data_IF_043803802271
#
_entry.id   IF_043803802271
#
_cell.length_a   1.000
_cell.length_b   1.000
_cell.length_c   1.000
_cell.angle_alpha   90.00
_cell.angle_beta   90.00
_cell.angle_gamma   90.00
#
_symmetry.space_group_name_H-M   'P 1'
#
loop_
_entity.id
_entity.type
_entity.pdbx_description
1 polymer ?
#
# COMPACT_ATOMS: atom_id res chain seq x y z
N UNK A 1 10.11 0.74 -8.79
CA UNK A 1 9.66 0.29 -8.04
C UNK A 1 8.28 0.64 -7.43
N UNK A 2 7.35 -0.33 -7.96
CA UNK A 2 6.03 0.21 -7.58
C UNK A 2 5.33 -0.73 -6.39
N UNK A 3 4.69 -0.17 -5.16
CA UNK A 3 4.10 -0.23 -4.06
C UNK A 3 2.70 -0.02 -3.98
N UNK A 4 2.18 -1.01 -3.47
CA UNK A 4 0.50 -0.65 -3.26
C UNK A 4 0.32 -0.24 -1.58
N UNK A 5 -0.18 0.44 -1.34
CA UNK A 5 -0.74 0.69 0.01
C UNK A 5 -2.63 0.68 0.03
N UNK A 6 -3.17 0.18 0.95
CA UNK A 6 -4.66 -0.04 0.66
C UNK A 6 -4.82 0.35 2.18
N UNK A 7 -5.01 1.47 2.74
CA UNK A 7 -5.69 1.94 4.21
C UNK A 7 -7.10 1.33 5.21
N UNK A 8 -7.11 -0.03 4.56
CA UNK A 8 -8.00 -0.71 4.46
C UNK A 8 -7.91 -1.39 6.45
N UNK A 9 -8.66 -1.31 6.96
CA UNK A 9 -8.36 -2.18 8.48
C UNK A 9 -8.09 -3.71 8.59
N UNK A 10 -6.70 -4.04 8.69
CA UNK A 10 -6.23 -5.16 8.64
C UNK A 10 -6.97 -5.98 9.96
N UNK A 11 -7.53 -6.85 9.80
CA UNK A 11 -8.19 -7.51 10.34
C UNK A 11 -6.81 -8.27 10.92
N UNK A 12 -8.24 -8.81 12.56
CA UNK A 12 -6.98 -9.69 13.49
C UNK A 12 -6.24 -10.60 13.17
N UNK A 13 -4.68 -10.41 13.37
CA UNK A 13 -3.67 -11.31 13.63
C UNK A 13 -3.98 -12.81 14.14
N UNK A 14 -4.55 -12.70 14.91
CA UNK A 14 -5.12 -14.14 15.94
C UNK A 14 -6.23 -13.84 16.51
N UNK A 15 -7.14 -15.30 16.54
CA UNK A 15 -8.28 -15.58 17.07
C UNK A 15 -8.32 -16.62 18.17
N UNK A 16 -8.68 -16.79 19.16
CA UNK A 16 -9.26 -18.62 20.13
C UNK A 16 -10.91 -18.44 19.53
N UNK A 17 -10.90 -19.55 19.21
CA UNK A 17 -12.51 -20.42 19.47
C UNK A 17 -12.84 -21.27 20.69
N UNK A 18 -13.67 -20.82 21.38
CA UNK A 18 -13.68 -22.29 22.92
C UNK A 18 -14.39 -23.64 22.36
N UNK A 19 -14.66 -23.41 21.23
CA UNK A 19 -15.37 -25.09 20.50
C UNK A 19 -14.41 -25.07 19.47
N UNK A 20 -14.38 -26.41 18.84
CA UNK A 20 -13.41 -26.48 17.10
C UNK A 20 -14.10 -25.95 16.33
N UNK A 21 -14.34 -24.78 15.81
CA UNK A 21 -14.82 -23.85 15.23
C UNK A 21 -13.97 -22.56 14.78
N UNK A 22 -14.26 -22.10 13.53
CA UNK A 22 -13.52 -21.24 13.16
C UNK A 22 -13.79 -19.56 13.63
N UNK A 23 -12.70 -19.25 14.38
CA UNK A 23 -13.02 -17.80 14.96
C UNK A 23 -13.31 -16.53 14.03
N UNK A 24 -14.40 -16.33 14.03
CA UNK A 24 -14.99 -15.48 13.08
C UNK A 24 -15.33 -13.76 14.21
N UNK A 25 -14.68 -12.75 13.63
CA UNK A 25 -15.19 -11.25 13.55
C UNK A 25 -15.61 -10.78 12.87
N UNK A 26 -16.95 -10.45 13.45
CA UNK A 26 -17.40 -9.29 12.12
C UNK A 26 -17.01 -7.90 12.07
N UNK A 27 -16.59 -7.74 11.32
CA UNK A 27 -16.21 -6.52 10.64
C UNK A 27 -16.41 -5.47 9.78
N UNK A 28 -16.80 -4.30 10.06
CA UNK A 28 -17.07 -3.13 8.70
C UNK A 28 -16.34 -3.29 7.92
N UNK A 29 -16.86 -3.20 6.58
CA UNK A 29 -16.00 -3.45 5.30
C UNK A 29 -15.84 -2.03 5.28
N UNK A 30 -14.92 -1.84 5.97
CA UNK A 30 -13.99 -0.14 5.74
C UNK A 30 -13.60 0.19 4.07
N UNK A 31 -13.96 0.75 3.89
CA UNK A 31 -13.49 1.08 1.97
C UNK A 31 -12.33 1.65 2.58
N UNK A 32 -11.37 1.18 2.36
CA UNK A 32 -9.71 1.86 2.20
C UNK A 32 -9.48 2.66 1.01
N UNK A 33 -8.45 3.90 1.55
CA UNK A 33 -8.27 4.52 0.25
C UNK A 33 -6.93 3.67 0.12
N UNK A 34 -6.53 3.82 -1.15
CA UNK A 34 -5.53 3.04 -2.27
C UNK A 34 -4.47 4.02 -2.36
N UNK A 35 -3.18 3.77 -1.64
CA UNK A 35 -1.97 4.45 -2.27
C UNK A 35 -1.14 3.54 -3.34
N UNK A 36 -0.66 4.28 -4.45
CA UNK A 36 0.15 3.49 -5.12
C UNK A 36 1.66 4.31 -4.30
N UNK A 37 2.82 3.91 -4.39
CA UNK A 37 4.25 4.36 -3.88
C UNK A 37 4.83 4.06 -4.86
N UNK A 38 5.81 5.12 -5.60
CA UNK A 38 6.54 4.57 -6.44
C UNK A 38 8.03 5.10 -5.97
N UNK A 39 8.62 3.96 -5.58
CA UNK A 39 10.22 4.05 -5.02
C UNK A 39 11.42 3.69 -5.85
N UNK A 40 12.55 4.69 -5.61
CA UNK A 40 13.79 4.76 -6.80
C UNK A 40 14.86 4.54 -5.67
N UNK A 41 16.07 3.14 -5.79
CA UNK A 41 17.18 2.76 -4.68
C UNK A 41 18.26 2.87 -6.04
N UNK A 42 19.10 2.89 -4.80
CA UNK A 42 20.85 3.43 -5.63
C UNK A 42 21.29 2.49 -4.36
N UNK A 43 22.65 2.00 -4.75
CA UNK A 43 23.66 1.51 -3.66
C UNK A 43 23.86 2.40 -2.29
N UNK A 44 23.82 3.97 -2.19
CA UNK A 44 23.51 4.45 -1.11
C UNK A 44 22.06 4.26 -0.68
N UNK A 45 21.12 3.58 -0.54
CA UNK A 45 19.70 3.77 0.19
C UNK A 45 18.61 4.43 -1.08
N UNK A 46 17.69 4.84 -0.27
CA UNK A 46 16.32 5.48 -0.90
C UNK A 46 16.94 6.56 -1.87
N UNK A 47 16.80 7.12 -3.52
CA UNK A 47 17.07 7.88 -4.14
C UNK A 47 15.97 9.16 -3.91
N UNK A 48 14.78 8.62 -4.43
CA UNK A 48 13.53 8.91 -4.77
C UNK A 48 12.71 8.21 -4.19
N UNK A 49 11.29 8.96 -3.83
CA UNK A 49 10.01 8.32 -4.06
C UNK A 49 9.01 9.13 -4.30
N UNK A 50 7.83 8.85 -4.43
CA UNK A 50 6.27 9.59 -4.77
C UNK A 50 5.63 8.72 -3.89
N UNK A 51 4.09 9.12 -3.25
CA UNK A 51 2.95 8.68 -2.74
C UNK A 51 1.64 9.46 -3.47
N UNK A 52 1.00 8.63 -4.12
CA UNK A 52 -0.16 9.44 -4.44
C UNK A 52 -1.68 8.01 -4.23
N UNK A 53 -2.87 9.29 -4.15
CA UNK A 53 -3.92 8.23 -4.03
C UNK A 53 -4.36 7.78 -5.37
N UNK A 54 -5.02 6.60 -5.54
CA UNK A 54 -5.56 5.84 -6.51
C UNK A 54 -4.18 5.30 -6.98
N UNK A 55 -4.29 4.63 -8.62
CA UNK A 55 -3.40 4.40 -9.39
C UNK A 55 -2.65 5.12 -10.65
N UNK A 56 -1.00 4.61 -10.60
CA UNK A 56 -0.25 5.20 -11.30
C UNK A 56 -0.52 5.16 -12.51
N UNK A 57 -0.56 6.23 -13.46
CA UNK A 57 -0.61 5.90 -14.69
C UNK A 57 1.04 6.68 -15.75
N UNK A 58 0.50 6.44 -16.94
CA UNK A 58 1.93 6.83 -17.64
C UNK A 58 2.58 8.02 -17.16
N UNK A 59 1.96 9.04 -17.40
CA UNK A 59 1.81 10.54 -17.50
C UNK A 59 2.60 10.80 -15.91
N UNK A 60 2.06 9.98 -15.14
CA UNK A 60 2.37 10.35 -13.49
C UNK A 60 3.85 9.51 -13.41
N UNK A 61 3.68 8.04 -14.14
CA UNK A 61 5.26 7.61 -14.03
C UNK A 61 6.28 8.83 -14.89
N UNK A 62 6.02 9.40 -15.82
CA UNK A 62 6.66 10.39 -16.37
C UNK A 62 7.45 11.65 -15.92
N UNK A 63 6.13 11.98 -15.03
CA UNK A 63 6.47 12.75 -13.91
C UNK A 63 7.66 12.41 -13.10
N UNK A 64 7.15 11.48 -12.44
CA UNK A 64 8.10 10.75 -11.12
C UNK A 64 9.49 10.89 -12.07
N UNK A 65 9.60 10.55 -13.47
CA UNK A 65 11.04 10.23 -13.66
C UNK A 65 11.68 11.75 -13.85
N UNK A 66 11.29 12.47 -14.60
CA UNK A 66 11.25 14.09 -15.04
C UNK A 66 11.54 14.95 -13.73
N UNK A 67 11.11 14.73 -12.92
CA UNK A 67 10.60 15.89 -11.92
C UNK A 67 10.90 15.43 -10.15
N UNK A 68 10.72 14.52 -10.00
CA UNK A 68 11.47 13.43 -8.76
C UNK A 68 12.63 12.88 -9.08
N UNK A 69 12.71 12.02 -9.77
CA UNK A 69 14.19 11.18 -9.60
C UNK A 69 15.23 11.99 -9.63
N UNK A 70 15.17 13.03 -10.70
CA UNK A 70 16.35 13.55 -11.29
C UNK A 70 17.16 14.33 -10.36
#
# INVERSE_FOLDING_TARGET
DESAYDQRTLSRRYGWSFKGSRACKPIFFVRGRRYTIEGALCLNGLLAYAIQEGPMNSNDYNDFVENILV
#
